data_IF_555864553931
#
_entry.id   IF_555864553931
#
_cell.length_a   1.000
_cell.length_b   1.000
_cell.length_c   1.000
_cell.angle_alpha   90.00
_cell.angle_beta   90.00
_cell.angle_gamma   90.00
#
_symmetry.space_group_name_H-M   'P 1'
#
loop_
_entity.id
_entity.type
_entity.pdbx_description
1 polymer ?
#
# COMPACT_ATOMS: atom_id res chain seq x y z
N UNK A 1 -11.35 -0.40 -0.41
CA UNK A 1 -12.30 -1.30 0.35
C UNK A 1 -11.95 -2.18 1.27
N UNK A 2 -10.81 -1.59 2.27
CA UNK A 2 -10.38 -2.15 3.46
C UNK A 2 -9.55 -1.38 4.44
N UNK A 3 -10.62 -1.81 5.69
CA UNK A 3 -9.88 -0.56 6.58
C UNK A 3 -9.53 -1.27 7.62
N UNK A 4 -9.05 -0.73 8.82
CA UNK A 4 -8.66 -0.99 10.20
C UNK A 4 -9.45 -0.47 11.12
N UNK A 5 -9.85 -0.67 12.18
CA UNK A 5 -10.46 -0.39 13.54
C UNK A 5 -9.73 -0.66 14.58
N UNK A 6 -9.25 0.25 15.75
CA UNK A 6 -9.05 0.13 17.38
C UNK A 6 -9.68 0.01 17.68
N UNK A 7 -10.20 -1.49 18.30
CA UNK A 7 -10.63 -1.54 19.71
C UNK A 7 -10.40 -1.79 20.71
N UNK A 8 -8.99 -1.17 21.06
CA UNK A 8 -8.79 -1.32 22.11
C UNK A 8 -9.30 -0.81 23.65
N UNK A 9 -9.37 0.13 23.64
CA UNK A 9 -10.63 1.09 24.47
C UNK A 9 -11.86 1.06 24.15
N UNK A 10 -12.72 0.05 23.16
CA UNK A 10 -14.28 0.14 23.43
C UNK A 10 -14.60 -0.59 24.45
N UNK A 11 -15.65 -0.16 25.15
CA UNK A 11 -16.43 -0.87 26.06
C UNK A 11 -16.66 -2.04 26.14
N UNK A 12 -16.71 -2.92 26.43
CA UNK A 12 -17.15 -4.21 26.33
C UNK A 12 -15.64 -4.87 25.56
N UNK A 13 -14.68 -4.35 24.85
CA UNK A 13 -13.63 -5.14 23.89
C UNK A 13 -12.87 -6.21 24.88
N UNK A 14 -12.90 -5.91 25.42
CA UNK A 14 -11.40 -6.78 26.68
C UNK A 14 -12.56 -7.54 27.72
N UNK A 15 -14.13 -7.79 27.30
CA UNK A 15 -14.78 -8.86 28.32
C UNK A 15 -14.42 -10.12 27.64
N UNK A 16 -14.09 -11.40 28.46
CA UNK A 16 -13.83 -13.13 28.14
C UNK A 16 -15.33 -12.97 26.71
N UNK A 17 -14.57 -13.53 25.90
CA UNK A 17 -15.87 -14.34 24.93
C UNK A 17 -16.71 -15.66 25.88
N UNK A 18 -17.61 -15.35 25.73
CA UNK A 18 -18.21 -16.23 26.64
C UNK A 18 -18.41 -18.26 25.77
N UNK A 19 -18.98 -18.85 26.34
CA UNK A 19 -18.53 -20.62 26.06
C UNK A 19 -19.20 -20.61 25.33
N UNK A 20 -20.22 -19.83 24.67
CA UNK A 20 -21.02 -20.19 23.58
C UNK A 20 -20.42 -18.77 22.22
N UNK A 21 -19.25 -18.64 22.55
CA UNK A 21 -18.91 -17.61 21.30
C UNK A 21 -19.10 -16.30 21.35
N UNK A 22 -19.99 -15.96 21.66
CA UNK A 22 -20.59 -14.20 22.17
C UNK A 22 -20.15 -13.51 23.84
N UNK A 23 -20.26 -12.25 23.20
CA UNK A 23 -19.24 -11.23 23.87
C UNK A 23 -17.88 -10.84 23.32
N UNK A 24 -17.53 -9.93 24.51
CA UNK A 24 -16.29 -9.19 24.04
C UNK A 24 -16.03 -8.48 22.59
N UNK A 25 -14.83 -8.77 22.26
CA UNK A 25 -14.49 -7.91 20.94
C UNK A 25 -15.26 -8.87 19.70
N UNK A 26 -15.96 -9.67 19.93
CA UNK A 26 -16.60 -10.97 19.20
C UNK A 26 -17.78 -10.29 18.29
N UNK A 27 -18.72 -10.17 19.77
CA UNK A 27 -20.03 -8.91 19.51
C UNK A 27 -20.05 -7.66 18.83
N UNK A 28 -18.57 -6.80 19.14
CA UNK A 28 -18.49 -5.75 18.51
C UNK A 28 -18.04 -5.79 17.33
N UNK A 29 -17.30 -6.64 16.77
CA UNK A 29 -17.21 -7.01 14.95
C UNK A 29 -18.44 -8.09 14.62
N UNK A 30 -19.45 -8.41 15.06
CA UNK A 30 -20.65 -9.05 14.92
C UNK A 30 -21.65 -8.29 14.21
N UNK A 31 -21.48 -7.01 15.25
CA UNK A 31 -22.38 -5.82 15.10
C UNK A 31 -22.36 -4.85 14.31
N UNK A 32 -21.15 -4.81 14.53
CA UNK A 32 -20.30 -3.90 12.72
C UNK A 32 -20.64 -4.66 11.46
N UNK A 33 -19.76 -5.90 11.40
CA UNK A 33 -20.39 -6.60 10.21
C UNK A 33 -22.22 -6.56 9.86
N UNK A 34 -23.09 -6.35 10.65
CA UNK A 34 -24.29 -6.35 10.29
C UNK A 34 -24.86 -5.30 9.90
N UNK A 35 -24.14 -3.90 10.75
CA UNK A 35 -24.51 -2.87 10.41
C UNK A 35 -23.96 -2.25 8.73
N UNK A 36 -22.77 -2.84 8.26
CA UNK A 36 -22.54 -2.84 7.16
C UNK A 36 -23.36 -3.29 6.40
N UNK A 37 -23.94 -4.51 6.30
CA UNK A 37 -24.73 -5.10 5.69
C UNK A 37 -26.23 -4.49 5.95
N UNK A 38 -26.97 -3.44 6.82
CA UNK A 38 -27.91 -3.32 6.31
C UNK A 38 -27.77 -1.82 5.96
N UNK A 39 -26.70 -0.81 6.20
CA UNK A 39 -25.94 0.10 5.47
C UNK A 39 -26.26 0.16 4.02
N UNK A 40 -25.84 -0.88 3.69
CA UNK A 40 -24.50 -1.09 1.83
C UNK A 40 -25.35 -2.22 1.53
N UNK A 41 -26.11 -3.33 1.58
CA UNK A 41 -26.47 -3.78 1.34
C UNK A 41 -25.63 -5.16 1.22
N UNK A 42 -24.26 -5.24 1.53
CA UNK A 42 -22.89 -5.70 1.35
C UNK A 42 -22.62 -6.21 2.09
N UNK A 43 -22.10 -7.81 2.07
CA UNK A 43 -21.34 -8.59 3.38
C UNK A 43 -19.67 -7.81 3.33
N UNK A 44 -19.21 -8.17 4.59
CA UNK A 44 -17.69 -7.96 4.71
C UNK A 44 -17.42 -9.06 5.44
N UNK A 45 -15.80 -9.65 5.61
CA UNK A 45 -15.37 -10.60 6.26
C UNK A 45 -14.75 -9.58 7.29
N UNK A 46 -14.34 -9.92 8.73
CA UNK A 46 -13.84 -9.29 9.63
C UNK A 46 -12.46 -10.38 10.34
N UNK A 47 -11.74 -9.64 10.35
CA UNK A 47 -10.47 -10.43 11.23
C UNK A 47 -9.88 -9.79 12.65
N UNK A 48 -9.89 -9.86 13.96
CA UNK A 48 -10.03 -9.31 15.13
C UNK A 48 -9.13 -10.05 15.64
N UNK A 49 -7.81 -9.66 15.33
CA UNK A 49 -6.33 -9.35 16.21
C UNK A 49 -5.43 -9.00 17.08
N UNK A 50 -4.99 -8.83 18.04
CA UNK A 50 -4.03 -7.96 17.92
C UNK A 50 -3.22 -6.97 17.74
N UNK A 51 -2.97 -6.97 16.11
CA UNK A 51 -2.04 -6.38 15.29
C UNK A 51 -2.78 -6.03 13.86
N UNK A 52 -2.27 -5.42 13.17
CA UNK A 52 -3.09 -5.06 11.52
C UNK A 52 -2.39 -6.00 10.79
N UNK A 53 -1.03 -6.79 10.63
CA UNK A 53 -0.77 -7.60 10.36
C UNK A 53 -1.67 -9.24 10.15
N UNK A 54 -1.86 -9.75 11.41
CA UNK A 54 -2.93 -11.00 11.49
C UNK A 54 -3.70 -10.51 11.40
N UNK A 55 -4.56 -9.54 11.60
CA UNK A 55 -5.73 -9.00 11.59
C UNK A 55 -6.24 -9.07 9.81
N UNK A 56 -5.21 -8.73 8.84
CA UNK A 56 -4.92 -9.22 7.69
C UNK A 56 -5.73 -9.85 6.92
N UNK A 57 -4.64 -10.89 7.84
CA UNK A 57 -4.60 -12.41 7.39
C UNK A 57 -5.93 -12.70 8.18
N UNK A 58 -6.32 -12.77 9.25
CA UNK A 58 -7.11 -13.24 9.86
C UNK A 58 -8.76 -12.90 9.05
N UNK A 59 -8.99 -12.15 8.76
CA UNK A 59 -10.49 -11.73 7.61
C UNK A 59 -10.03 -12.24 6.42
N UNK A 60 -9.21 -12.64 6.25
CA UNK A 60 -8.83 -13.41 4.17
C UNK A 60 -9.45 -15.08 4.82
N UNK A 61 -9.28 -15.78 6.21
CA UNK A 61 -9.20 -17.27 6.10
C UNK A 61 -10.35 -18.06 6.17
N UNK A 62 -11.80 -16.66 6.60
CA UNK A 62 -13.15 -17.32 6.43
C UNK A 62 -13.67 -16.46 5.82
N UNK A 63 -13.79 -16.16 4.44
CA UNK A 63 -14.00 -15.55 3.45
C UNK A 63 -14.99 -16.62 2.60
N UNK A 64 -15.92 -16.03 1.81
CA UNK A 64 -16.72 -14.55 1.91
C UNK A 64 -17.49 -14.79 3.49
N UNK A 65 -17.89 -13.49 3.77
CA UNK A 65 -19.01 -12.65 5.15
C UNK A 65 -18.79 -13.65 6.11
N UNK A 66 -16.90 -14.26 6.31
CA UNK A 66 -16.56 -14.54 7.74
C UNK A 66 -16.23 -13.48 8.86
N UNK A 67 -16.41 -13.90 10.24
CA UNK A 67 -15.63 -13.70 11.44
C UNK A 67 -14.73 -14.27 12.25
N UNK A 68 -13.30 -14.06 12.03
CA UNK A 68 -12.50 -14.51 12.15
C UNK A 68 -11.53 -13.99 13.74
N UNK A 69 -11.69 -14.56 14.69
CA UNK A 69 -11.03 -14.14 15.95
C UNK A 69 -10.00 -15.36 16.63
N UNK A 70 -8.92 -15.49 15.92
CA UNK A 70 -7.73 -16.23 15.91
C UNK A 70 -7.01 -15.64 17.03
N UNK A 71 -6.89 -16.36 17.90
CA UNK A 71 -5.55 -16.36 19.53
C UNK A 71 -3.95 -16.52 18.90
N UNK A 72 -3.22 -15.92 19.96
CA UNK A 72 -2.01 -15.87 19.49
C UNK A 72 -1.56 -17.93 19.24
N UNK A 73 -2.32 -18.62 19.90
CA UNK A 73 -2.18 -19.84 20.01
C UNK A 73 -2.52 -20.15 19.03
N UNK A 74 -3.08 -19.88 18.20
CA UNK A 74 -4.43 -20.58 16.88
C UNK A 74 -3.00 -20.13 15.65
N UNK A 75 -1.41 -19.27 16.03
CA UNK A 75 -0.67 -19.09 15.08
C UNK A 75 -0.39 -20.19 14.48
N UNK A 76 0.06 -21.04 15.16
CA UNK A 76 0.29 -22.51 14.59
C UNK A 76 0.33 -23.40 13.79
N UNK A 77 -1.31 -23.34 14.17
CA UNK A 77 -2.59 -24.58 13.68
C UNK A 77 -3.41 -23.62 13.02
N UNK A 78 -3.80 -22.63 12.40
CA UNK A 78 -4.16 -21.74 11.27
C UNK A 78 -3.05 -20.47 10.80
N UNK A 79 -2.41 -20.00 10.94
CA UNK A 79 -1.70 -19.04 10.58
C UNK A 79 -0.58 -20.18 9.80
N UNK A 80 0.23 -20.47 10.35
CA UNK A 80 2.10 -20.95 10.21
C UNK A 80 1.71 -22.08 8.69
N UNK A 81 0.57 -23.03 8.74
CA UNK A 81 0.15 -23.76 7.39
C UNK A 81 0.09 -23.04 6.22
N UNK A 82 -0.33 -21.99 6.32
CA UNK A 82 -0.40 -21.04 4.97
C UNK A 82 0.90 -20.48 4.30
N UNK A 83 0.60 -20.12 2.98
CA UNK A 83 1.61 -20.33 2.22
C UNK A 83 1.97 -18.57 2.54
N UNK A 84 3.40 -18.72 2.39
CA UNK A 84 4.15 -17.02 2.75
C UNK A 84 3.72 -15.66 1.87
N UNK A 85 3.11 -15.75 1.01
CA UNK A 85 2.22 -14.45 0.33
C UNK A 85 0.95 -14.55 0.61
N UNK A 86 0.14 -14.70 2.29
CA UNK A 86 -0.68 -14.45 2.72
C UNK A 86 0.09 -13.12 3.59
N UNK A 87 0.94 -13.22 4.27
CA UNK A 87 1.94 -12.14 4.63
C UNK A 87 1.60 -10.78 3.96
N UNK A 88 0.79 -9.99 3.95
CA UNK A 88 0.99 -8.40 3.32
C UNK A 88 2.23 -7.67 3.17
N UNK A 89 3.33 -7.65 2.01
CA UNK A 89 4.37 -7.30 2.10
C UNK A 89 5.42 -8.59 1.62
N UNK A 90 4.76 -9.24 1.53
CA UNK A 90 5.53 -10.62 0.41
C UNK A 90 4.58 -10.78 -0.79
N UNK A 91 5.42 -9.96 -1.86
CA UNK A 91 5.08 -9.72 -2.75
C UNK A 91 5.42 -10.81 -3.94
N UNK A 92 5.35 -11.45 -5.09
CA UNK A 92 5.80 -11.92 -5.94
C UNK A 92 7.37 -12.41 -5.97
N UNK A 93 7.73 -11.53 -6.24
CA UNK A 93 9.57 -11.47 -6.13
C UNK A 93 10.22 -12.25 -5.12
N UNK A 94 9.69 -11.78 -3.72
CA UNK A 94 10.35 -12.18 -2.62
C UNK A 94 9.64 -13.29 -2.57
N UNK A 95 8.40 -13.38 -2.81
CA UNK A 95 7.96 -14.97 -2.84
C UNK A 95 8.57 -16.09 -3.42
N UNK A 96 8.62 -15.53 -4.59
CA UNK A 96 10.37 -16.85 -5.25
C UNK A 96 11.20 -16.78 -4.95
N UNK A 97 11.82 -15.67 -4.03
CA UNK A 97 12.99 -15.95 -3.71
C UNK A 97 13.01 -16.64 -2.68
N UNK A 98 11.91 -16.44 -1.71
CA UNK A 98 11.40 -17.55 -0.23
C UNK A 98 11.40 -19.21 -1.19
N UNK A 99 10.38 -19.39 -2.39
CA UNK A 99 10.86 -20.71 -2.42
C UNK A 99 11.77 -21.24 -3.43
N UNK A 100 12.38 -20.47 -3.92
CA UNK A 100 13.79 -21.05 -4.05
C UNK A 100 14.86 -21.23 -2.87
N UNK A 101 14.34 -21.09 -2.05
CA UNK A 101 15.56 -21.26 -0.83
C UNK A 101 14.69 -22.14 0.49
N UNK A 102 13.41 -23.01 0.25
CA UNK A 102 12.62 -24.00 0.24
C UNK A 102 11.61 -23.33 1.20
N UNK A 103 11.23 -22.25 0.89
CA UNK A 103 10.67 -21.88 1.83
C UNK A 103 9.10 -21.42 1.04
N UNK A 104 7.89 -22.14 1.82
CA UNK A 104 6.60 -22.08 0.98
C UNK A 104 5.49 -21.67 1.57
N UNK A 105 5.59 -21.62 3.25
CA UNK A 105 4.39 -21.72 4.11
C UNK A 105 5.30 -20.58 5.37
N UNK A 106 4.31 -19.85 6.05
CA UNK A 106 4.55 -19.41 7.32
C UNK A 106 5.56 -19.64 8.44
N UNK A 107 5.03 -21.12 8.69
CA UNK A 107 5.98 -21.52 9.65
C UNK A 107 7.55 -21.94 9.25
N UNK A 108 7.71 -22.54 7.97
CA UNK A 108 8.76 -22.63 7.50
C UNK A 108 9.60 -21.02 7.26
N UNK A 109 8.70 -20.38 7.42
CA UNK A 109 9.48 -19.32 7.55
C UNK A 109 9.84 -18.81 8.78
N UNK A 110 8.66 -18.75 9.97
CA UNK A 110 9.15 -19.08 11.06
C UNK A 110 10.34 -20.04 11.92
N UNK A 111 10.48 -20.54 11.34
CA UNK A 111 11.48 -21.61 11.51
C UNK A 111 13.23 -20.95 11.15
N UNK A 112 13.18 -20.12 10.10
CA UNK A 112 14.61 -19.36 9.67
C UNK A 112 14.97 -18.32 10.90
N UNK A 113 16.82 -18.36 11.15
CA UNK A 113 16.80 -17.32 12.11
C UNK A 113 16.76 -16.00 11.27
N UNK A 114 16.95 -15.03 12.49
CA UNK A 114 16.71 -13.62 11.66
C UNK A 114 18.08 -13.59 10.96
N UNK A 115 19.37 -13.58 11.62
CA UNK A 115 20.56 -13.42 10.68
C UNK A 115 20.72 -13.95 9.82
N UNK A 116 19.87 -15.29 9.61
CA UNK A 116 19.99 -16.11 7.81
C UNK A 116 19.33 -15.05 7.32
N UNK A 117 17.76 -14.61 7.57
CA UNK A 117 16.96 -13.91 6.73
C UNK A 117 17.28 -12.36 6.15
N UNK A 118 18.47 -11.69 7.21
CA UNK A 118 18.96 -10.68 7.05
C UNK A 118 19.93 -10.63 6.10
N UNK A 119 20.48 -12.06 5.90
CA UNK A 119 21.95 -11.94 4.95
C UNK A 119 21.48 -12.13 3.37
N UNK A 120 20.00 -12.97 3.61
CA UNK A 120 19.14 -13.30 2.43
C UNK A 120 18.57 -12.17 1.74
N UNK A 121 17.94 -11.42 2.50
CA UNK A 121 17.40 -9.86 2.19
C UNK A 121 17.41 -8.96 2.46
N UNK A 122 18.21 -8.66 3.25
CA UNK A 122 19.24 -7.45 3.65
C UNK A 122 18.28 -6.99 4.78
N UNK A 123 18.73 -6.42 5.81
CA UNK A 123 18.71 -5.83 7.30
C UNK A 123 17.45 -5.40 7.41
N UNK A 124 16.74 -4.66 6.60
CA UNK A 124 15.68 -4.60 7.30
C UNK A 124 14.46 -5.45 6.54
N UNK A 125 14.28 -5.45 5.50
CA UNK A 125 13.38 -6.63 5.02
C UNK A 125 13.39 -8.14 5.50
N UNK A 126 14.24 -8.37 6.04
CA UNK A 126 14.63 -10.05 6.73
C UNK A 126 14.69 -9.83 8.04
N UNK A 127 14.52 -8.79 8.85
CA UNK A 127 14.39 -8.34 10.11
C UNK A 127 12.48 -8.19 10.55
N UNK A 128 11.72 -7.97 9.49
CA UNK A 128 10.50 -7.79 9.51
C UNK A 128 10.10 -9.03 8.78
N UNK A 129 10.95 -9.86 7.76
CA UNK A 129 10.09 -11.38 7.28
C UNK A 129 10.25 -12.41 8.72
N UNK A 130 11.00 -12.16 9.66
CA UNK A 130 11.15 -12.86 10.87
C UNK A 130 10.25 -12.75 11.85
N UNK A 131 9.94 -11.09 12.49
CA UNK A 131 8.65 -10.80 13.19
C UNK A 131 7.28 -11.02 12.23
N UNK A 132 7.11 -10.90 10.88
CA UNK A 132 6.06 -11.45 10.82
C UNK A 132 5.36 -12.39 10.33
N UNK A 133 6.63 -13.49 10.15
CA UNK A 133 6.08 -14.75 10.50
C UNK A 133 5.72 -15.51 11.87
N UNK A 134 6.19 -14.68 12.88
CA UNK A 134 6.03 -14.94 14.51
C UNK A 134 4.94 -14.10 14.84
N UNK A 135 3.88 -13.20 13.89
CA UNK A 135 2.66 -12.60 14.32
C UNK A 135 3.00 -11.62 14.76
N UNK A 136 4.18 -10.68 14.79
CA UNK A 136 4.67 -9.60 15.37
C UNK A 136 4.76 -8.25 14.25
N UNK A 137 4.11 -7.16 14.51
CA UNK A 137 3.68 -6.08 14.29
C UNK A 137 3.26 -4.95 15.20
N UNK A 138 4.26 -4.10 15.30
CA UNK A 138 4.12 -3.04 16.14
C UNK A 138 3.80 -1.60 15.60
N UNK A 139 3.10 -1.96 14.42
CA UNK A 139 2.88 -0.76 14.06
C UNK A 139 1.56 -0.28 14.08
N UNK A 140 1.57 0.86 14.82
CA UNK A 140 0.10 1.84 15.29
C UNK A 140 -0.95 2.02 14.05
N UNK A 141 -2.16 2.50 14.63
CA UNK A 141 -3.02 2.68 13.76
C UNK A 141 -2.77 3.85 13.37
N UNK A 142 -2.50 4.65 12.20
CA UNK A 142 -2.81 5.73 11.59
C UNK A 142 -3.70 6.63 11.11
N UNK A 143 -4.79 7.02 11.73
CA UNK A 143 -6.06 7.95 11.22
C UNK A 143 -5.71 9.33 10.84
N UNK A 144 -4.14 9.76 10.96
CA UNK A 144 -3.96 11.28 10.94
C UNK A 144 -2.92 10.95 9.63
N UNK A 145 -2.38 10.69 8.50
CA UNK A 145 -1.51 10.95 7.62
C UNK A 145 -1.30 12.11 7.37
N UNK A 146 -0.37 12.57 7.39
CA UNK A 146 0.26 13.77 6.43
C UNK A 146 1.00 13.20 5.14
N UNK A 147 0.07 13.25 3.55
CA UNK A 147 0.87 13.30 2.62
C UNK A 147 2.25 13.16 2.03
N UNK A 148 3.17 12.01 1.76
CA UNK A 148 4.40 12.36 1.62
C UNK A 148 4.51 12.66 0.12
N UNK A 149 3.68 12.67 -0.79
CA UNK A 149 3.67 12.82 -1.87
C UNK A 149 1.94 13.02 -2.96
N UNK A 150 2.20 14.26 -3.83
CA UNK A 150 0.87 14.00 -4.44
C UNK A 150 1.06 13.90 -5.97
N UNK A 151 0.39 12.95 -6.86
CA UNK A 151 0.92 12.75 -7.76
C UNK A 151 -0.63 12.72 -9.08
N UNK A 152 -0.15 12.61 -10.08
CA UNK A 152 -1.78 12.45 -11.29
C UNK A 152 -0.59 11.59 -12.29
N UNK A 153 -1.33 10.45 -13.27
CA UNK A 153 -0.86 9.95 -13.95
C UNK A 153 -2.34 8.74 -15.09
N UNK A 154 -1.78 8.60 -16.15
CA UNK A 154 -2.86 8.58 -16.93
C UNK A 154 -2.26 7.47 -17.86
N UNK A 155 -3.07 5.95 -17.65
CA UNK A 155 -2.29 5.43 -19.00
C UNK A 155 -3.30 5.37 -20.36
N UNK A 156 -2.21 5.40 -21.26
CA UNK A 156 -2.90 6.03 -22.82
C UNK A 156 -3.64 4.72 -23.04
N UNK A 157 -4.93 4.84 -24.01
CA UNK A 157 -5.82 3.85 -24.89
C UNK A 157 -4.91 3.39 -26.01
N UNK A 158 -4.05 4.24 -26.49
CA UNK A 158 -2.77 3.54 -27.38
C UNK A 158 -1.99 3.90 -27.33
N UNK A 159 -0.42 3.36 -27.31
CA UNK A 159 1.10 3.74 -26.96
C UNK A 159 1.45 5.15 -27.74
N UNK A 160 2.06 6.18 -27.32
CA UNK A 160 1.72 7.70 -27.99
C UNK A 160 3.16 7.50 -28.40
N UNK A 161 3.72 8.01 -29.35
CA UNK A 161 4.99 8.66 -29.81
C UNK A 161 5.36 10.38 -30.02
N UNK A 162 6.60 10.11 -28.84
CA UNK A 162 6.64 11.12 -28.30
C UNK A 162 7.11 12.54 -29.80
N UNK A 163 7.23 11.94 -30.65
CA UNK A 163 7.70 13.16 -31.80
C UNK A 163 5.96 13.50 -32.70
N UNK A 164 5.74 12.30 -32.90
CA UNK A 164 4.21 12.37 -33.75
C UNK A 164 3.10 12.38 -33.15
N UNK A 165 2.76 12.65 -31.81
CA UNK A 165 1.84 12.59 -30.91
C UNK A 165 2.24 13.79 -29.76
N UNK A 166 3.01 14.59 -30.33
CA UNK A 166 3.41 15.72 -29.34
C UNK A 166 2.58 16.44 -28.75
N UNK A 167 1.68 17.25 -29.70
CA UNK A 167 0.50 17.87 -29.51
C UNK A 167 -0.48 17.26 -28.54
N UNK A 168 -1.22 15.95 -28.69
CA UNK A 168 -1.60 15.12 -27.29
C UNK A 168 -0.90 15.33 -26.33
N UNK A 169 0.44 14.41 -26.12
CA UNK A 169 1.51 14.32 -25.43
C UNK A 169 1.33 15.51 -24.27
N UNK A 170 1.97 16.91 -24.80
CA UNK A 170 1.57 17.88 -24.54
C UNK A 170 0.40 18.20 -23.65
N UNK A 171 -0.82 18.38 -24.08
CA UNK A 171 -2.07 18.70 -23.31
C UNK A 171 -1.96 18.03 -22.19
N UNK A 172 -2.14 16.14 -22.78
CA UNK A 172 -1.99 15.72 -21.36
C UNK A 172 -1.14 16.07 -20.36
N UNK A 173 0.33 15.76 -20.13
CA UNK A 173 1.08 16.63 -19.43
C UNK A 173 0.85 18.09 -18.99
N UNK A 174 0.06 18.96 -19.60
CA UNK A 174 -0.31 20.05 -19.04
C UNK A 174 -1.21 19.80 -18.04
N UNK A 175 -2.19 19.27 -18.39
CA UNK A 175 -3.54 18.43 -17.35
C UNK A 175 -3.13 17.91 -16.11
N UNK A 176 -2.33 17.11 -16.33
CA UNK A 176 -1.65 16.01 -15.09
C UNK A 176 -0.73 16.94 -14.28
N UNK A 177 -0.63 18.39 -14.64
CA UNK A 177 0.62 19.22 -13.58
C UNK A 177 -0.84 19.71 -13.41
N UNK A 178 -1.76 20.02 -14.01
CA UNK A 178 -2.69 21.63 -13.42
C UNK A 178 -3.41 20.22 -11.88
N UNK A 179 -3.87 19.30 -12.40
CA UNK A 179 -4.37 18.23 -11.42
C UNK A 179 -3.53 18.19 -10.06
N UNK A 180 -2.06 18.76 -10.08
CA UNK A 180 -1.55 17.95 -9.66
C UNK A 180 -1.60 19.13 -8.43
N UNK A 181 -1.60 20.32 -9.01
CA UNK A 181 -1.79 21.57 -8.58
C UNK A 181 -2.76 22.10 -7.67
N UNK A 182 -3.73 21.85 -7.87
CA UNK A 182 -5.12 21.58 -7.89
C UNK A 182 -5.25 21.16 -6.12
N UNK A 183 -4.73 19.48 -6.62
CA UNK A 183 -4.67 18.68 -5.11
C UNK A 183 -4.09 19.32 -4.22
N UNK A 184 -2.57 19.74 -4.46
CA UNK A 184 -1.42 20.83 -3.68
C UNK A 184 -2.50 21.62 -2.85
N UNK A 185 -3.25 22.52 -3.72
CA UNK A 185 -3.69 23.96 -3.46
C UNK A 185 -5.21 23.50 -2.26
N UNK A 186 -5.94 22.30 -2.69
CA UNK A 186 -7.03 22.18 -2.25
C UNK A 186 -6.30 21.34 -0.47
N UNK A 187 -5.42 21.28 -0.70
CA UNK A 187 -4.90 20.22 0.77
C UNK A 187 -3.98 21.04 1.21
N UNK A 188 -3.55 22.41 1.47
CA UNK A 188 -3.02 23.37 1.45
C UNK A 188 -1.59 23.07 1.72
N UNK A 189 -0.79 22.29 0.66
CA UNK A 189 0.73 21.90 0.41
C UNK A 189 1.30 22.56 -0.83
N UNK A 190 2.57 23.03 -0.25
CA UNK A 190 3.24 23.13 -1.77
C UNK A 190 4.39 21.81 -1.84
N UNK A 191 4.68 21.57 -2.98
CA UNK A 191 5.76 20.41 -3.20
C UNK A 191 7.31 20.43 -3.86
N UNK A 192 8.27 20.49 -2.64
CA UNK A 192 9.62 20.91 -3.36
C UNK A 192 10.38 20.17 -4.52
N UNK A 193 10.32 19.00 -4.45
CA UNK A 193 10.45 18.10 -5.52
C UNK A 193 9.18 17.24 -6.26
N UNK A 194 9.80 17.90 -7.76
CA UNK A 194 8.81 17.68 -8.62
C UNK A 194 9.41 16.52 -9.67
N UNK A 195 8.49 15.60 -9.93
CA UNK A 195 8.96 14.14 -10.56
C UNK A 195 8.00 14.14 -11.86
N UNK A 196 8.58 13.18 -12.91
CA UNK A 196 7.71 12.32 -13.90
C UNK A 196 7.99 10.83 -13.53
N UNK A 197 6.99 10.00 -14.11
CA UNK A 197 7.52 8.94 -14.49
C UNK A 197 6.55 8.37 -15.78
N UNK A 198 7.46 7.84 -16.43
CA UNK A 198 7.18 6.68 -17.62
C UNK A 198 7.09 5.34 -17.53
N UNK A 199 5.91 5.10 -18.65
CA UNK A 199 5.97 3.57 -18.99
C UNK A 199 6.09 3.46 -20.34
N UNK A 200 6.61 2.49 -20.71
CA UNK A 200 7.09 2.49 -22.05
C UNK A 200 6.46 1.13 -22.42
N UNK A 201 6.19 1.17 -24.13
CA UNK A 201 5.28 0.28 -24.39
C UNK A 201 5.75 -1.14 -24.08
N UNK A 202 6.78 -1.62 -23.83
CA UNK A 202 7.99 -2.83 -23.32
C UNK A 202 7.64 -2.90 -21.65
N UNK A 203 6.83 -1.98 -20.78
CA UNK A 203 6.09 -1.77 -19.60
C UNK A 203 7.58 -1.22 -18.62
N UNK A 204 8.37 -1.18 -19.08
CA UNK A 204 9.70 -0.59 -18.60
C UNK A 204 9.24 0.70 -18.35
N UNK A 205 9.29 0.89 -16.93
CA UNK A 205 9.26 2.20 -15.89
C UNK A 205 10.68 3.42 -15.61
N UNK A 206 10.16 5.07 -16.03
CA UNK A 206 11.47 5.65 -15.77
C UNK A 206 10.88 6.64 -15.01
N UNK A 207 11.58 6.69 -14.14
CA UNK A 207 11.02 7.98 -13.00
C UNK A 207 12.20 9.35 -13.16
N UNK A 208 11.64 10.25 -13.01
CA UNK A 208 13.43 11.65 -12.70
C UNK A 208 12.31 12.60 -12.00
N UNK A 209 13.32 12.81 -11.31
CA UNK A 209 12.91 13.84 -9.94
C UNK A 209 13.69 15.19 -10.17
N UNK A 210 13.39 16.15 -9.89
CA UNK A 210 13.97 17.76 -9.92
C UNK A 210 13.78 18.29 -8.69
N UNK A 211 14.54 18.53 -7.39
CA UNK A 211 14.17 19.76 -6.32
C UNK A 211 14.63 20.92 -6.46
N UNK A 212 13.88 21.63 -6.26
CA UNK A 212 13.53 22.82 -6.25
C UNK A 212 14.16 23.62 -5.26
N UNK A 213 15.05 25.15 -5.72
CA UNK A 213 15.19 25.70 -4.39
C UNK A 213 14.20 26.10 -3.19
N UNK A 214 13.07 25.90 -3.84
CA UNK A 214 11.67 26.92 -3.13
C UNK A 214 10.61 25.62 -3.60
N UNK A 215 9.48 25.59 -3.03
CA UNK A 215 8.42 24.61 -2.80
C UNK A 215 7.50 25.30 -3.57
N UNK A 216 7.11 24.84 -4.43
CA UNK A 216 5.62 25.34 -5.55
C UNK A 216 3.94 24.79 -5.71
N UNK A 217 3.50 25.26 -5.53
CA UNK A 217 2.17 24.41 -6.11
C UNK A 217 1.34 25.34 -7.42
N UNK A 218 1.86 26.33 -8.06
CA UNK A 218 1.21 26.29 -9.24
C UNK A 218 1.47 25.87 -10.23
N UNK A 219 0.83 25.49 -10.94
CA UNK A 219 0.57 24.48 -12.68
C UNK A 219 1.76 24.88 -13.07
N UNK A 220 2.34 26.04 -13.57
CA UNK A 220 3.02 26.37 -14.00
C UNK A 220 4.46 26.07 -13.78
N UNK A 221 4.86 26.31 -12.54
CA UNK A 221 6.42 25.95 -12.44
C UNK A 221 6.44 24.37 -12.14
N UNK A 222 5.21 23.70 -11.34
CA UNK A 222 5.28 22.32 -11.67
C UNK A 222 5.40 21.56 -13.52
N UNK A 223 4.62 21.95 -14.24
CA UNK A 223 5.03 21.84 -15.27
C UNK A 223 6.16 21.98 -16.10
N UNK A 224 6.82 23.13 -15.77
CA UNK A 224 8.27 23.27 -16.27
C UNK A 224 8.98 23.04 -15.61
N UNK A 225 9.22 22.43 -14.44
CA UNK A 225 10.26 21.26 -13.49
C UNK A 225 9.80 19.94 -14.18
N UNK A 226 8.78 19.37 -14.42
CA UNK A 226 8.52 18.19 -14.69
C UNK A 226 9.14 18.04 -16.25
N UNK A 227 8.86 18.88 -17.08
CA UNK A 227 9.29 19.54 -18.47
C UNK A 227 10.95 19.33 -18.60
N UNK A 228 11.73 19.74 -17.30
CA UNK A 228 13.38 19.10 -17.44
C UNK A 228 13.77 18.28 -17.18
N UNK A 229 12.63 17.35 -16.04
CA UNK A 229 13.16 16.41 -16.18
C UNK A 229 12.61 15.19 -17.31
N UNK A 230 11.64 15.66 -17.60
CA UNK A 230 11.05 14.87 -19.15
C UNK A 230 12.42 14.69 -20.45
N UNK A 231 13.35 15.98 -20.26
CA UNK A 231 13.89 16.26 -21.52
C UNK A 231 15.44 15.43 -21.28
N UNK A 232 15.43 14.58 -19.79
CA UNK A 232 16.23 13.68 -19.45
C UNK A 232 16.48 12.37 -20.06
N UNK A 233 14.89 12.08 -20.31
CA UNK A 233 14.66 10.50 -20.82
C UNK A 233 15.03 10.81 -22.42
N UNK A 234 15.39 9.57 -22.55
CA UNK A 234 15.45 9.08 -24.30
C UNK A 234 13.95 8.77 -24.75
N UNK A 235 13.53 9.46 -25.26
CA UNK A 235 11.62 9.05 -25.56
C UNK A 235 11.88 8.62 -27.35
N UNK A 236 12.81 7.27 -27.28
CA UNK A 236 12.50 6.85 -28.79
C UNK A 236 11.75 6.08 -29.22
N UNK A 237 11.05 5.13 -27.64
CA UNK A 237 9.90 4.31 -27.66
C UNK A 237 8.61 4.94 -27.72
N UNK A 238 7.55 4.26 -28.04
CA UNK A 238 6.02 4.74 -27.50
C UNK A 238 5.95 4.63 -25.67
N UNK A 239 5.10 5.76 -25.36
CA UNK A 239 4.92 5.78 -24.03
C UNK A 239 3.40 5.24 -23.94
N UNK A 240 3.33 4.48 -22.65
CA UNK A 240 2.08 4.04 -22.57
C UNK A 240 1.55 4.57 -21.08
N UNK A 241 1.98 5.53 -20.40
CA UNK A 241 1.97 6.10 -19.26
C UNK A 241 2.65 6.84 -18.88
N UNK A 242 1.92 8.38 -18.95
CA UNK A 242 2.55 9.69 -18.42
C UNK A 242 1.99 9.88 -16.83
N UNK A 243 3.14 10.15 -15.69
CA UNK A 243 2.73 10.71 -14.52
C UNK A 243 3.42 12.27 -14.25
N UNK A 244 2.72 12.65 -13.00
CA UNK A 244 3.56 13.80 -12.61
C UNK A 244 3.58 13.72 -11.21
N UNK A 245 4.52 13.93 -10.61
CA UNK A 245 4.70 14.25 -9.04
C UNK A 245 4.66 15.15 -8.29
N UNK A 246 4.48 15.91 -7.10
CA UNK A 246 5.09 16.36 -6.24
C UNK A 246 5.44 15.60 -4.72
N UNK A 247 6.74 16.20 -4.54
CA UNK A 247 7.04 15.53 -3.30
C UNK A 247 7.68 16.12 -2.55
N UNK A 248 8.54 16.03 -1.06
CA UNK A 248 8.79 16.83 0.24
C UNK A 248 7.87 18.00 0.02
N UNK A 249 6.42 17.57 0.58
CA UNK A 249 5.30 18.01 0.64
C UNK A 249 5.79 19.40 1.87
N UNK A 250 5.49 20.68 2.18
CA UNK A 250 5.70 21.59 2.72
C UNK A 250 4.27 21.64 3.18
N UNK A 251 3.60 22.73 4.05
CA UNK A 251 2.32 23.00 4.47
C UNK A 251 2.43 24.47 4.28
N UNK A 252 1.30 25.24 3.37
CA UNK A 252 1.27 26.29 3.12
C UNK A 252 0.80 27.27 4.61
#
# INVERSE_FOLDING_TARGET
DEIYIDLTDLPGAQESVGHDGTGGVRAIAQDIRNNVKRATGLSCSIGVTPNKLLAKIASELDKPDGLTVPTLADLATRIWPLGVRRINGIGPKAAAKLTALGIQTIGQLAQRDQAWLVDHFGRSYGRWLHDAAHGIDDRALETRGEPVSMSRETTFERDLHAVRDRDELGAVFTRLAEQVATDLQRKGYAGRTIGIKLRFDDFKTVTRDLTLPQPVADAAAIRHAAGLCLKRVDLKRRLRLLGVRAASLVKL
#
